data_IF_408913539268
#
_entry.id   IF_408913539268
#
_cell.length_a   1.000
_cell.length_b   1.000
_cell.length_c   1.000
_cell.angle_alpha   90.00
_cell.angle_beta   90.00
_cell.angle_gamma   90.00
#
_symmetry.space_group_name_H-M   'P 1'
#
loop_
_entity.id
_entity.type
_entity.pdbx_description
1 polymer ?
#
# COMPACT_ATOMS: atom_id res chain seq x y z
N UNK A 1 -49.31 -1.04 9.71
CA UNK A 1 -48.09 -1.39 9.17
C UNK A 1 -47.82 -0.48 8.04
N UNK A 2 -46.36 0.03 7.84
CA UNK A 2 -45.62 0.70 6.77
C UNK A 2 -44.37 0.72 6.83
N UNK A 3 -43.25 0.96 5.65
CA UNK A 3 -42.05 1.42 5.46
C UNK A 3 -41.35 1.39 6.68
N UNK A 4 -40.30 0.53 6.71
CA UNK A 4 -38.64 0.86 6.81
C UNK A 4 -38.07 -0.06 6.42
N UNK A 5 -38.07 0.11 4.86
CA UNK A 5 -37.18 -0.93 3.65
C UNK A 5 -36.74 0.25 2.73
N UNK A 6 -35.28 0.73 2.89
CA UNK A 6 -35.22 1.67 1.66
C UNK A 6 -33.81 2.79 1.59
N UNK A 7 -33.11 2.88 2.69
CA UNK A 7 -31.98 3.49 3.05
C UNK A 7 -30.48 3.03 3.19
N UNK A 8 -30.48 1.46 2.83
CA UNK A 8 -29.26 1.02 2.76
C UNK A 8 -28.27 0.82 1.68
N UNK A 9 -29.16 0.85 0.70
CA UNK A 9 -28.19 0.27 -0.86
C UNK A 9 -27.40 1.94 -0.86
N UNK A 10 -27.59 2.65 -0.85
CA UNK A 10 -26.98 4.46 -1.05
C UNK A 10 -26.02 4.33 -0.68
N UNK A 11 -26.06 4.11 0.76
CA UNK A 11 -24.79 4.40 1.32
C UNK A 11 -23.76 3.28 1.50
N UNK A 12 -23.91 1.94 1.26
CA UNK A 12 -23.03 0.55 0.55
C UNK A 12 -22.16 0.98 -0.88
N UNK A 13 -22.94 1.76 -1.61
CA UNK A 13 -22.52 2.19 -2.95
C UNK A 13 -21.50 3.27 -2.62
N UNK A 14 -22.30 4.22 -2.04
CA UNK A 14 -20.61 5.37 -1.93
C UNK A 14 -19.61 4.77 -1.21
N UNK A 15 -19.80 3.99 -0.15
CA UNK A 15 -18.41 3.54 0.33
C UNK A 15 -17.99 2.31 -0.55
N UNK A 16 -18.57 2.35 -1.30
CA UNK A 16 -17.56 1.08 -2.67
C UNK A 16 -16.82 1.88 -3.52
N UNK A 17 -17.76 3.08 -3.90
CA UNK A 17 -16.72 3.82 -4.94
C UNK A 17 -15.83 4.76 -4.27
N UNK A 18 -15.58 5.27 -2.79
CA UNK A 18 -14.90 5.68 -2.52
C UNK A 18 -13.77 4.93 -1.99
N UNK A 19 -14.18 3.58 -1.57
CA UNK A 19 -12.64 2.34 -1.96
C UNK A 19 -12.67 2.09 -2.97
N UNK A 20 -12.73 2.29 -4.34
CA UNK A 20 -12.45 2.80 -5.50
C UNK A 20 -11.49 3.21 -6.17
N UNK A 21 -11.79 4.72 -5.28
CA UNK A 21 -11.03 6.07 -5.51
C UNK A 21 -9.54 5.92 -5.01
N UNK A 22 -9.53 5.43 -3.80
CA UNK A 22 -8.52 5.03 -2.83
C UNK A 22 -7.39 4.48 -3.48
N UNK A 23 -8.39 3.40 -4.01
CA UNK A 23 -7.03 2.22 -4.61
C UNK A 23 -6.64 2.61 -6.15
N UNK A 24 -7.53 4.01 -6.53
CA UNK A 24 -7.01 4.30 -8.27
C UNK A 24 -6.05 4.98 -7.81
N UNK A 25 -5.91 5.89 -6.68
CA UNK A 25 -4.95 7.08 -6.10
C UNK A 25 -3.61 6.30 -6.15
N UNK A 26 -3.71 5.43 -5.41
CA UNK A 26 -2.45 4.44 -4.56
C UNK A 26 -1.77 3.96 -5.93
N UNK A 27 -2.65 3.44 -6.78
CA UNK A 27 -1.89 3.30 -8.06
C UNK A 27 -1.08 4.18 -8.84
N UNK A 28 -1.97 5.24 -9.36
CA UNK A 28 -0.87 6.17 -9.91
C UNK A 28 -0.02 6.69 -8.71
N UNK A 29 -0.31 6.84 -7.80
CA UNK A 29 1.07 7.52 -6.99
C UNK A 29 2.50 6.23 -6.79
N UNK A 30 2.09 4.40 -7.27
CA UNK A 30 3.17 3.77 -7.16
C UNK A 30 3.53 3.55 -8.88
N UNK A 31 2.75 3.93 -9.54
CA UNK A 31 2.89 3.76 -10.99
C UNK A 31 4.02 3.82 -11.91
N UNK A 32 4.42 5.37 -11.41
CA UNK A 32 5.65 5.94 -11.73
C UNK A 32 5.81 5.53 -13.41
N UNK A 33 7.01 5.27 -13.39
CA UNK A 33 7.55 5.52 -15.00
C UNK A 33 6.73 4.42 -16.06
N UNK A 34 5.94 3.20 -15.36
CA UNK A 34 5.42 2.12 -15.73
C UNK A 34 4.41 2.72 -16.34
N UNK A 35 3.70 4.01 -16.45
CA UNK A 35 2.20 4.55 -16.79
C UNK A 35 2.21 4.20 -18.33
N UNK A 36 2.99 4.75 -19.12
CA UNK A 36 2.98 4.49 -20.55
C UNK A 36 3.03 3.10 -20.95
N UNK A 37 3.79 1.78 -20.20
CA UNK A 37 3.51 0.79 -20.21
C UNK A 37 2.06 -0.22 -20.21
N UNK A 38 1.65 0.28 -18.36
CA UNK A 38 0.26 0.57 -18.35
C UNK A 38 -0.91 1.06 -19.63
N UNK A 39 -0.55 2.37 -19.65
CA UNK A 39 -1.34 2.59 -20.85
C UNK A 39 -1.57 1.76 -22.05
N UNK A 40 -0.14 1.25 -22.56
CA UNK A 40 0.02 -0.41 -24.02
C UNK A 40 -1.10 -1.36 -23.54
N UNK A 41 -1.30 -2.16 -22.65
CA UNK A 41 -1.34 -2.82 -21.40
C UNK A 41 -3.36 -2.66 -22.21
N UNK A 42 -3.77 -1.71 -21.13
CA UNK A 42 -4.64 -1.02 -21.62
C UNK A 42 -5.51 -0.60 -22.52
N UNK A 43 -4.57 -0.95 -23.77
CA UNK A 43 -4.99 -0.36 -25.29
C UNK A 43 -5.10 0.87 -25.29
N UNK A 44 -4.72 2.09 -24.70
CA UNK A 44 -4.45 3.41 -25.40
C UNK A 44 -3.69 3.52 -26.85
N UNK A 45 -4.11 4.79 -27.50
CA UNK A 45 -2.63 4.57 -28.19
C UNK A 45 -1.70 5.54 -28.53
N UNK A 46 -0.87 5.33 -29.22
CA UNK A 46 0.45 6.37 -28.95
C UNK A 46 0.30 7.80 -29.06
N UNK A 47 -0.82 8.54 -29.76
CA UNK A 47 -1.39 9.84 -29.36
C UNK A 47 -1.87 10.27 -28.39
N UNK A 48 -2.46 9.41 -27.47
CA UNK A 48 -3.28 9.76 -26.07
C UNK A 48 -2.09 9.26 -25.14
N UNK A 49 -0.75 8.41 -25.29
CA UNK A 49 0.22 8.80 -24.05
C UNK A 49 1.15 9.84 -24.55
N UNK A 50 1.48 9.88 -25.71
CA UNK A 50 1.33 11.40 -26.04
C UNK A 50 1.05 12.46 -25.57
N UNK A 51 0.00 12.54 -25.89
CA UNK A 51 -0.96 13.69 -25.10
C UNK A 51 -0.71 13.99 -24.01
N UNK A 52 -0.84 12.99 -23.05
CA UNK A 52 -0.95 12.72 -21.26
C UNK A 52 0.61 13.13 -21.21
N UNK A 53 1.49 12.94 -21.85
CA UNK A 53 2.94 13.34 -21.73
C UNK A 53 3.21 14.40 -21.74
N UNK A 54 2.55 15.37 -23.01
CA UNK A 54 3.05 16.71 -23.01
C UNK A 54 2.16 17.48 -22.00
N UNK A 55 0.81 16.93 -21.68
CA UNK A 55 -0.07 17.98 -20.60
C UNK A 55 0.57 18.08 -19.42
N UNK A 56 1.37 17.10 -19.12
CA UNK A 56 1.36 16.97 -17.50
C UNK A 56 3.57 16.35 -17.47
N UNK A 57 4.34 17.42 -18.47
CA UNK A 57 5.31 16.91 -18.65
C UNK A 57 6.59 16.73 -17.74
N UNK A 58 5.99 17.18 -16.49
CA UNK A 58 7.44 17.62 -14.85
C UNK A 58 6.99 16.66 -13.87
N UNK A 59 5.85 15.99 -14.01
CA UNK A 59 5.06 14.88 -13.23
C UNK A 59 4.68 13.39 -13.90
N UNK A 60 5.37 12.39 -12.66
CA UNK A 60 5.09 10.93 -13.57
C UNK A 60 3.80 10.63 -12.55
N UNK A 61 3.12 11.61 -11.52
CA UNK A 61 2.04 11.06 -10.65
C UNK A 61 1.10 11.77 -11.63
N UNK A 62 1.17 13.05 -11.73
CA UNK A 62 -0.09 13.55 -13.26
C UNK A 62 -0.17 12.60 -14.44
N UNK A 63 1.03 12.12 -14.72
CA UNK A 63 0.72 10.97 -16.12
C UNK A 63 0.35 9.64 -15.70
N UNK A 64 0.09 9.39 -14.38
CA UNK A 64 -0.54 8.42 -13.65
C UNK A 64 -1.72 8.00 -13.05
N UNK A 65 -2.49 9.44 -13.03
CA UNK A 65 -3.66 9.82 -12.39
C UNK A 65 -4.03 10.30 -13.69
N UNK A 66 -3.63 10.67 -15.00
CA UNK A 66 -4.53 11.38 -15.84
C UNK A 66 -4.67 9.84 -17.22
N UNK A 67 -3.81 8.96 -16.85
CA UNK A 67 -4.30 7.70 -17.36
C UNK A 67 -5.23 6.93 -16.68
N UNK A 68 -5.49 6.90 -15.57
CA UNK A 68 -5.82 6.28 -14.70
C UNK A 68 -7.70 6.75 -14.95
N UNK A 69 -7.82 7.90 -14.99
CA UNK A 69 -8.64 9.52 -15.17
C UNK A 69 -9.29 8.71 -16.64
N UNK A 70 -8.50 8.76 -17.50
CA UNK A 70 -8.77 8.36 -18.90
C UNK A 70 -9.13 7.37 -19.05
N UNK A 71 -8.98 6.08 -18.54
CA UNK A 71 -9.43 4.48 -18.27
C UNK A 71 -10.56 4.65 -17.67
N UNK A 72 -10.82 5.35 -16.76
CA UNK A 72 -12.40 5.31 -15.93
C UNK A 72 -13.09 6.35 -16.80
N UNK A 73 -12.88 7.13 -17.42
CA UNK A 73 -13.76 7.40 -18.80
C UNK A 73 -14.22 6.91 -19.71
N UNK A 74 -13.38 6.09 -20.55
CA UNK A 74 -13.48 5.15 -21.41
C UNK A 74 -14.54 4.35 -20.83
N UNK A 75 -14.03 3.55 -19.76
CA UNK A 75 -15.04 2.40 -19.50
C UNK A 75 -16.18 2.63 -18.42
N UNK A 76 -16.11 3.78 -18.34
CA UNK A 76 -17.45 3.87 -17.42
C UNK A 76 -18.10 3.01 -16.68
N UNK A 77 -19.49 2.73 -16.80
CA UNK A 77 -19.92 1.84 -16.11
C UNK A 77 -19.47 0.45 -16.06
N UNK A 78 -18.63 0.04 -17.15
CA UNK A 78 -17.83 -0.92 -17.27
C UNK A 78 -16.70 -1.19 -16.75
N UNK A 79 -16.46 0.02 -15.65
CA UNK A 79 -15.09 0.11 -14.94
C UNK A 79 -14.70 -0.88 -14.29
N UNK A 80 -13.89 -1.50 -14.23
CA UNK A 80 -13.68 -2.76 -13.31
C UNK A 80 -12.06 -2.57 -12.88
N UNK A 81 -11.74 -3.02 -11.53
CA UNK A 81 -10.95 -3.10 -10.86
C UNK A 81 -9.62 -4.63 -10.89
N UNK A 82 -10.36 -5.06 -11.57
CA UNK A 82 -9.79 -7.15 -11.90
C UNK A 82 -9.07 -6.76 -13.21
N UNK A 83 -9.91 -5.72 -14.19
CA UNK A 83 -9.29 -5.48 -15.30
C UNK A 83 -7.66 -4.51 -14.83
N UNK A 84 -7.65 -3.35 -14.27
CA UNK A 84 -6.33 -2.54 -13.70
C UNK A 84 -5.60 -3.93 -13.22
N UNK A 85 -6.34 -4.78 -12.06
CA UNK A 85 -4.90 -5.70 -11.46
C UNK A 85 -4.10 -6.52 -12.64
N UNK A 86 -5.50 -6.93 -13.60
CA UNK A 86 -4.40 -8.01 -14.82
C UNK A 86 -3.56 -7.30 -15.51
N UNK A 87 -3.82 -6.15 -15.85
CA UNK A 87 -3.21 -4.97 -16.78
C UNK A 87 -1.73 -4.71 -16.17
N UNK A 88 -2.06 -4.30 -14.52
CA UNK A 88 -0.68 -3.79 -14.03
C UNK A 88 0.33 -5.89 -13.92
N UNK A 89 -0.11 -6.90 -13.60
CA UNK A 89 0.56 -8.26 -13.65
C UNK A 89 0.73 -8.43 -14.74
N UNK A 90 0.63 -7.80 -16.54
CA UNK A 90 0.90 -8.19 -17.38
C UNK A 90 2.43 -7.43 -17.39
N UNK A 91 2.86 -5.90 -16.94
CA UNK A 91 3.67 -5.11 -17.30
C UNK A 91 4.58 -5.76 -15.75
N UNK A 92 4.64 -6.66 -15.42
CA UNK A 92 5.28 -7.44 -14.14
C UNK A 92 5.07 -5.97 -12.80
N UNK A 93 4.44 -5.38 -13.07
CA UNK A 93 3.66 -4.54 -11.65
C UNK A 93 3.28 -5.43 -10.58
N UNK A 94 3.33 -6.77 -10.35
CA UNK A 94 2.49 -7.40 -9.29
C UNK A 94 2.88 -6.70 -7.91
N UNK A 95 3.30 -5.81 -7.68
CA UNK A 95 3.52 -5.55 -6.56
C UNK A 95 2.62 -4.59 -5.97
N UNK A 96 2.02 -3.39 -6.88
CA UNK A 96 1.15 -2.42 -6.79
C UNK A 96 0.25 -3.24 -6.32
N UNK A 97 -0.72 -4.27 -6.73
CA UNK A 97 -1.46 -5.61 -6.72
C UNK A 97 -1.59 -5.73 -5.46
N UNK A 98 -0.25 -6.49 -5.01
CA UNK A 98 0.02 -6.74 -3.71
C UNK A 98 -0.46 -5.86 -2.27
N UNK A 99 0.02 -4.52 -2.51
CA UNK A 99 0.40 -3.59 -1.95
C UNK A 99 -1.27 -2.94 -1.43
N UNK A 100 -2.56 -2.51 -2.20
CA UNK A 100 -3.50 -2.87 -2.67
C UNK A 100 -4.48 -3.96 -1.37
N UNK A 101 -4.17 -4.96 -1.93
CA UNK A 101 -4.54 -6.10 -1.20
C UNK A 101 -4.40 -5.91 0.51
N UNK A 102 -3.32 -6.00 0.79
CA UNK A 102 -2.73 -5.59 1.98
C UNK A 102 -3.24 -4.41 3.03
N UNK A 103 -3.81 -3.74 2.27
CA UNK A 103 -4.84 -2.03 2.63
C UNK A 103 -6.68 -2.71 2.91
N UNK A 104 -6.82 -4.10 2.44
CA UNK A 104 -8.34 -4.31 2.76
C UNK A 104 -8.28 -4.05 4.60
N UNK A 105 -9.76 -4.02 5.11
CA UNK A 105 -10.26 -3.79 6.15
C UNK A 105 -10.04 -5.37 6.54
N UNK A 106 -9.12 -5.44 7.49
CA UNK A 106 -9.74 -6.84 8.17
C UNK A 106 -10.85 -7.16 8.39
N UNK A 107 -11.89 -8.33 7.94
CA UNK A 107 -13.09 -8.52 8.37
C UNK A 107 -12.73 -9.20 9.80
N UNK A 108 -13.03 -8.39 10.60
CA UNK A 108 -13.40 -8.70 12.35
C UNK A 108 -13.65 -10.07 12.81
N UNK A 109 -12.35 -11.38 13.09
CA UNK A 109 -12.83 -12.33 13.39
C UNK A 109 -13.71 -12.73 14.17
N UNK A 110 -15.05 -12.78 13.82
CA UNK A 110 -16.24 -13.08 14.95
C UNK A 110 -17.29 -14.13 14.56
N UNK A 111 -17.49 -14.90 15.13
CA UNK A 111 -18.07 -16.02 15.41
C UNK A 111 -17.84 -17.25 14.34
N UNK A 112 -16.96 -18.75 14.90
CA UNK A 112 -17.26 -19.59 14.56
C UNK A 112 -16.88 -20.09 16.24
N UNK A 113 -18.10 -21.60 16.85
CA UNK A 113 -18.06 -21.54 18.37
C UNK A 113 -17.29 -22.59 18.97
N UNK A 114 -16.75 -22.30 20.07
CA UNK A 114 -16.74 -22.92 21.29
C UNK A 114 -16.01 -24.73 20.99
N UNK A 115 -14.48 -25.06 21.08
CA UNK A 115 -13.90 -26.04 21.25
C UNK A 115 -13.11 -25.93 22.65
N UNK A 116 -13.62 -25.96 23.39
CA UNK A 116 -13.34 -25.79 24.97
C UNK A 116 -12.65 -27.18 25.63
N UNK A 117 -11.09 -27.26 25.10
CA UNK A 117 -10.07 -28.48 25.86
C UNK A 117 -9.54 -27.81 27.38
N UNK A 118 -9.70 -28.03 28.49
CA UNK A 118 -9.67 -27.53 29.50
C UNK A 118 -8.38 -27.40 29.99
N UNK A 119 -8.00 -26.49 30.92
CA UNK A 119 -6.87 -26.34 31.22
C UNK A 119 -6.81 -27.72 32.25
N UNK A 120 -5.52 -28.40 32.35
CA UNK A 120 -5.34 -29.83 33.27
C UNK A 120 -3.51 -29.85 33.58
N UNK A 121 -2.93 -29.18 33.62
CA UNK A 121 -2.17 -29.32 35.19
C UNK A 121 -0.74 -30.53 34.42
N UNK A 122 0.74 -29.94 34.73
CA UNK A 122 1.13 -31.14 35.66
C UNK A 122 2.88 -30.33 35.41
N UNK A 123 2.82 -30.02 36.75
CA UNK A 123 4.04 -30.10 37.34
C UNK A 123 5.74 -29.94 36.64
N UNK A 124 6.09 -28.82 36.83
CA UNK A 124 7.46 -28.94 36.51
C UNK A 124 8.06 -27.40 37.68
N UNK A 125 8.20 -27.96 39.38
CA UNK A 125 9.14 -27.40 39.97
C UNK A 125 10.19 -27.11 39.65
N UNK A 126 10.93 -26.32 39.35
CA UNK A 126 11.56 -25.09 40.51
C UNK A 126 11.38 -23.93 40.46
N UNK A 127 10.57 -22.76 41.37
CA UNK A 127 10.63 -21.60 41.51
C UNK A 127 12.18 -21.67 42.85
N UNK A 128 12.49 -20.49 42.29
CA UNK A 128 13.77 -20.07 43.11
C UNK A 128 14.36 -18.46 42.95
N UNK A 129 13.16 -17.48 44.05
CA UNK A 129 13.98 -16.17 43.85
C UNK A 129 15.04 -15.94 44.94
N UNK A 130 15.95 -14.98 44.56
CA UNK A 130 17.10 -14.70 45.50
C UNK A 130 17.34 -13.05 44.96
N UNK A 131 16.79 -12.76 45.80
CA UNK A 131 17.40 -11.00 46.51
C UNK A 131 18.45 -10.33 45.75
N UNK A 132 18.50 -9.13 45.29
CA UNK A 132 19.27 -8.48 45.46
C UNK A 132 20.69 -8.39 46.27
N UNK A 133 22.06 -7.56 45.37
CA UNK A 133 23.29 -7.13 46.04
C UNK A 133 23.42 -5.88 45.37
N UNK A 134 23.80 -5.27 46.13
CA UNK A 134 24.46 -3.25 45.79
C UNK A 134 25.75 -3.45 44.88
N UNK A 135 25.55 -2.09 44.12
CA UNK A 135 26.35 -0.83 43.87
C UNK A 135 27.76 -1.51 43.16
N UNK A 136 27.86 -0.23 42.01
CA UNK A 136 28.79 0.16 41.33
C UNK A 136 28.60 1.08 40.12
N UNK A 137 28.12 2.04 40.48
CA UNK A 137 28.93 3.64 39.91
C UNK A 137 29.60 3.36 38.33
N UNK A 138 29.47 3.90 37.57
CA UNK A 138 30.05 4.86 36.88
C UNK A 138 29.39 5.22 35.42
N UNK A 139 28.60 6.45 35.65
CA UNK A 139 28.72 7.00 33.85
C UNK A 139 29.54 8.03 33.97
N UNK A 140 30.19 8.66 32.59
CA UNK A 140 29.31 8.89 31.25
C UNK A 140 30.61 7.92 30.64
N UNK A 141 30.23 8.63 28.85
CA UNK A 141 29.81 9.85 28.71
C UNK A 141 29.29 9.79 26.83
N UNK A 142 29.10 10.42 26.13
CA UNK A 142 28.54 11.16 24.74
C UNK A 142 30.22 11.14 23.77
N UNK A 143 30.23 10.83 22.71
CA UNK A 143 31.60 10.90 21.46
C UNK A 143 30.71 10.79 20.00
N UNK A 144 29.96 11.57 19.58
CA UNK A 144 29.67 11.81 18.30
C UNK A 144 30.59 11.29 17.16
N UNK A 145 30.99 10.58 16.51
CA UNK A 145 31.79 10.23 15.71
C UNK A 145 31.63 10.46 14.47
N UNK A 146 31.74 11.75 13.59
CA UNK A 146 31.46 11.63 12.61
C UNK A 146 32.64 11.45 11.50
N UNK A 147 32.51 10.80 9.95
CA UNK A 147 33.83 10.19 9.37
C UNK A 147 33.86 11.18 8.33
N UNK A 148 35.18 11.75 8.25
CA UNK A 148 36.07 12.92 7.55
C UNK A 148 36.11 12.66 5.87
N UNK A 149 35.89 13.98 5.54
CA UNK A 149 35.94 14.13 4.02
C UNK A 149 37.42 13.57 3.58
N UNK A 150 37.44 13.08 2.52
CA UNK A 150 38.69 12.65 1.89
C UNK A 150 38.95 13.09 0.76
N UNK A 151 39.77 13.97 0.55
CA UNK A 151 40.11 14.83 -0.67
C UNK A 151 40.88 13.97 -1.25
N UNK A 152 40.62 13.90 -2.91
CA UNK A 152 41.15 13.31 -4.17
C UNK A 152 42.57 14.21 -3.77
N UNK A 153 43.87 13.05 -4.57
CA UNK A 153 44.80 13.81 -4.82
C UNK A 153 45.53 14.57 -5.75
N UNK A 154 45.89 16.17 -5.82
CA UNK A 154 45.94 16.58 -7.05
C UNK A 154 46.87 16.16 -7.89
N UNK A 155 46.73 15.59 -8.89
CA UNK A 155 47.57 15.34 -10.11
C UNK A 155 47.74 16.85 -10.84
N UNK A 156 48.93 17.68 -10.36
CA UNK A 156 49.47 19.01 -10.84
C UNK A 156 50.36 18.39 -11.90
N UNK A 157 50.04 19.06 -13.40
CA UNK A 157 51.07 19.50 -14.56
C UNK A 157 51.82 20.78 -14.24
#
# INVERSE_FOLDING_TARGET
>A
MAALVGLNGADTTVNAMERTEIKINIISEQLGLSWAELARELQFGVDDINRIRVENPNSLLDQSSALLNLWASREGKRAKMESLYTALKNIDRADIVTSLEGQAPQPLPGSSEEGACRLSDRDATLLSPSVLNEITDTRPSRLVHKPRVIRPPFYRR
#
